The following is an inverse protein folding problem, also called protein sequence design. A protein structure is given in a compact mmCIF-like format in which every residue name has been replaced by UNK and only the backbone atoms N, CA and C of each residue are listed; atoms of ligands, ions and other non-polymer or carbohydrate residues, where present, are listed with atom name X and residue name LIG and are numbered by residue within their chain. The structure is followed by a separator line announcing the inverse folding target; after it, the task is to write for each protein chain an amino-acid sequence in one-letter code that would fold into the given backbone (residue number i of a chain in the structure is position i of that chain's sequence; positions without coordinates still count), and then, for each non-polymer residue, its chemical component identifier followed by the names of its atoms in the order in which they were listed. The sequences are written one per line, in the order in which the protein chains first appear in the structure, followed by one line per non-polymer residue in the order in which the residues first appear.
data_IF_435362140091
#
_entry.id   IF_435362140091
#
_cell.length_a   1.000
_cell.length_b   1.000
_cell.length_c   1.000
_cell.angle_alpha   90.00
_cell.angle_beta   90.00
_cell.angle_gamma   90.00
#
_symmetry.space_group_name_H-M   'P 1'
#
loop_
_entity.id
_entity.type
_entity.pdbx_description
1 polymer ?
#
# COMPACT_ATOMS: atom_id res chain seq x y z
N UNK A 1 4.39 -14.30 34.18
CA UNK A 1 4.79 -14.81 32.61
C UNK A 1 3.50 -13.69 31.83
N UNK A 2 4.09 -12.49 31.84
CA UNK A 2 3.76 -11.20 31.32
C UNK A 2 3.06 -11.99 29.70
N UNK A 3 2.11 -12.00 29.08
CA UNK A 3 1.64 -12.60 28.00
C UNK A 3 1.57 -11.16 27.35
N UNK A 4 2.76 -10.80 26.52
CA UNK A 4 2.85 -9.57 25.53
C UNK A 4 1.93 -10.12 24.32
N UNK A 5 0.56 -9.88 24.63
CA UNK A 5 -0.32 -9.79 23.77
C UNK A 5 0.12 -8.88 22.37
N UNK A 6 1.25 -9.65 21.23
CA UNK A 6 1.84 -8.94 20.20
C UNK A 6 0.29 -8.32 19.95
N UNK A 7 0.82 -6.59 19.39
CA UNK A 7 -0.15 -5.75 19.06
C UNK A 7 -0.45 -6.93 17.29
N UNK A 8 -1.69 -7.25 17.36
CA UNK A 8 -2.13 -7.41 15.95
C UNK A 8 -1.92 -6.35 15.04
N UNK A 9 -0.93 -6.69 14.48
CA UNK A 9 -1.00 -5.72 13.41
C UNK A 9 -2.00 -5.96 12.31
N UNK A 10 -2.88 -4.97 12.45
CA UNK A 10 -3.75 -5.23 11.57
C UNK A 10 -3.16 -4.63 10.18
N UNK A 11 -3.08 -5.82 9.31
CA UNK A 11 -2.57 -5.68 8.26
C UNK A 11 -3.04 -4.70 7.42
N UNK A 12 -2.33 -3.83 7.08
CA UNK A 12 -2.91 -2.68 6.57
C UNK A 12 -3.69 -3.35 4.81
N UNK A 13 -4.80 -3.44 5.19
CA UNK A 13 -5.83 -3.98 4.05
C UNK A 13 -5.19 -3.11 2.26
N UNK A 14 -5.58 -1.63 2.81
CA UNK A 14 -4.80 -0.67 1.75
C UNK A 14 -3.54 -1.09 0.66
N UNK A 15 -2.01 -1.18 2.00
CA UNK A 15 -0.91 -1.52 1.50
C UNK A 15 -0.75 -2.54 1.14
N UNK A 16 -1.88 -4.40 1.47
CA UNK A 16 -1.85 -5.14 0.96
C UNK A 16 -2.44 -5.40 -0.66
N UNK A 17 -3.31 -4.37 -0.74
CA UNK A 17 -4.01 -3.84 -1.95
C UNK A 17 -3.17 -3.32 -3.15
N UNK A 18 -2.10 -2.35 -2.69
CA UNK A 18 -0.95 -1.44 -3.58
C UNK A 18 -0.46 -2.86 -4.15
N UNK A 19 0.58 -3.32 -3.14
CA UNK A 19 1.51 -4.74 -3.02
C UNK A 19 0.84 -5.35 -4.53
N UNK A 20 -0.38 -5.88 -3.97
CA UNK A 20 -0.79 -6.89 -5.34
C UNK A 20 -1.55 -6.23 -6.51
N UNK A 21 -1.45 -5.27 -6.96
CA UNK A 21 -1.67 -3.85 -8.03
C UNK A 21 -0.37 -3.91 -8.68
N UNK A 22 1.09 -3.54 -7.44
CA UNK A 22 2.08 -3.38 -8.23
C UNK A 22 2.68 -4.54 -8.74
N UNK A 23 2.75 -5.61 -8.28
CA UNK A 23 3.15 -6.71 -8.68
C UNK A 23 2.38 -7.65 -10.25
N UNK A 24 1.35 -7.13 -10.03
CA UNK A 24 0.07 -7.52 -12.08
C UNK A 24 0.99 -6.57 -12.59
N UNK A 25 1.03 -5.12 -12.52
CA UNK A 25 1.33 -4.52 -13.32
C UNK A 25 3.03 -4.37 -13.58
N UNK A 26 3.75 -4.96 -13.01
CA UNK A 26 5.21 -5.21 -13.47
C UNK A 26 5.72 -6.78 -13.07
N UNK A 27 4.75 -7.60 -13.26
CA UNK A 27 4.77 -9.34 -14.11
C UNK A 27 5.94 -9.64 -12.23
N UNK A 28 5.85 -9.05 -11.91
CA UNK A 28 6.49 -9.48 -10.49
C UNK A 28 5.58 -10.22 -9.07
N UNK A 29 6.54 -11.03 -8.18
CA UNK A 29 6.01 -11.60 -7.25
C UNK A 29 5.32 -10.29 -6.39
N UNK A 30 4.46 -11.17 -5.23
CA UNK A 30 3.83 -9.84 -4.24
C UNK A 30 4.83 -9.80 -3.04
N UNK A 31 5.96 -10.95 -2.84
CA UNK A 31 6.94 -11.07 -1.84
C UNK A 31 8.44 -10.19 -2.81
N UNK A 32 8.70 -10.49 -3.56
CA UNK A 32 9.48 -9.16 -4.12
C UNK A 32 9.48 -8.13 -4.10
N UNK A 33 7.99 -7.44 -3.94
CA UNK A 33 7.38 -5.76 -3.67
C UNK A 33 7.67 -5.69 -2.11
N UNK A 34 7.05 -6.62 -1.44
CA UNK A 34 7.48 -6.60 -0.09
C UNK A 34 9.12 -6.43 0.13
N UNK A 35 10.12 -7.36 -0.17
CA UNK A 35 11.22 -7.03 -0.54
C UNK A 35 11.86 -5.93 -0.65
N UNK A 36 11.41 -5.57 -1.84
CA UNK A 36 12.03 -3.80 -2.42
C UNK A 36 11.33 -3.00 -1.44
N UNK A 37 9.87 -2.93 -0.95
CA UNK A 37 9.70 -2.04 0.16
C UNK A 37 9.73 -2.19 1.43
N UNK A 38 10.69 -3.05 2.10
CA UNK A 38 11.17 -3.33 3.26
C UNK A 38 12.99 -2.73 3.00
N UNK A 39 13.57 -3.21 1.93
CA UNK A 39 14.88 -2.33 1.99
C UNK A 39 15.53 -3.62 2.00
N UNK A 40 14.91 -4.67 1.70
CA UNK A 40 16.09 -5.69 1.59
C UNK A 40 15.96 -5.87 0.00
N UNK A 41 15.74 -5.01 -0.70
CA UNK A 41 16.18 -5.28 -2.72
C UNK A 41 16.21 -3.65 -2.59
N UNK A 42 16.51 -3.22 -3.83
CA UNK A 42 16.63 -2.00 -4.76
C UNK A 42 15.81 -2.29 -5.78
N UNK A 43 15.14 -1.87 -6.23
CA UNK A 43 14.44 -1.87 -7.13
C UNK A 43 13.43 -0.59 -7.64
N UNK A 44 13.83 0.36 -8.30
CA UNK A 44 13.63 2.13 -7.73
C UNK A 44 12.26 1.96 -8.83
N UNK A 45 12.05 1.11 -9.99
CA UNK A 45 10.37 0.71 -11.00
C UNK A 45 9.98 0.51 -9.70
N UNK A 46 9.79 -0.56 -8.57
CA UNK A 46 8.90 -1.19 -8.28
C UNK A 46 8.56 0.26 -6.89
N UNK A 47 9.56 0.96 -6.62
CA UNK A 47 9.13 1.57 -5.77
C UNK A 47 8.62 2.93 -6.14
N UNK A 48 8.47 3.44 -7.65
CA UNK A 48 8.44 4.18 -8.38
C UNK A 48 6.30 4.17 -8.72
N UNK A 49 6.49 2.69 -9.21
CA UNK A 49 4.97 2.55 -9.06
C UNK A 49 4.31 2.13 -8.18
N UNK A 50 4.30 1.63 -6.93
CA UNK A 50 4.33 1.68 -5.67
C UNK A 50 4.30 3.41 -4.90
N UNK A 51 4.61 3.69 -4.90
CA UNK A 51 4.01 5.30 -4.47
C UNK A 51 3.11 6.21 -5.46
N UNK A 52 3.21 5.30 -6.95
CA UNK A 52 2.26 6.36 -7.95
C UNK A 52 0.51 5.95 -7.47
N UNK A 53 0.62 4.89 -6.71
CA UNK A 53 -0.78 3.73 -7.06
C UNK A 53 -0.92 4.04 -5.28
N UNK A 54 0.05 4.68 -4.28
CA UNK A 54 -0.77 5.30 -3.25
C UNK A 54 -1.30 6.24 -3.20
N UNK A 55 -0.37 6.93 -3.70
CA UNK A 55 -1.07 8.67 -4.44
C UNK A 55 -2.54 8.81 -5.05
N UNK A 56 -2.67 8.03 -6.00
CA UNK A 56 -3.65 8.38 -6.64
C UNK A 56 -4.68 7.80 -6.11
N UNK A 57 -4.51 6.56 -5.13
CA UNK A 57 -5.80 6.12 -3.85
C UNK A 57 -6.34 7.16 -3.30
N UNK A 58 -5.18 7.91 -2.86
CA UNK A 58 -5.41 9.08 -1.67
C UNK A 58 -6.22 9.83 -2.27
N UNK A 59 -5.65 10.89 -3.69
CA UNK A 59 -6.08 11.67 -4.67
C UNK A 59 -8.18 11.56 -4.88
N UNK A 60 -7.89 10.06 -5.23
CA UNK A 60 -9.34 9.79 -5.51
C UNK A 60 -10.19 9.97 -4.47
N UNK A 61 -9.71 9.73 -3.24
CA UNK A 61 -10.62 9.44 -1.84
C UNK A 61 -10.92 11.21 -1.77
N UNK A 62 -9.88 11.90 -1.63
CA UNK A 62 -9.96 13.44 -1.39
C UNK A 62 -11.10 14.37 -2.11
N UNK A 63 -10.63 13.39 -3.97
CA UNK A 63 -11.68 14.30 -4.78
C UNK A 63 -13.73 13.74 -4.08
N UNK A 64 -13.44 12.65 -4.06
CA UNK A 64 -14.64 11.57 -3.61
C UNK A 64 -15.17 12.75 -2.66
N UNK A 65 -14.36 13.18 -1.51
CA UNK A 65 -14.60 13.78 -0.25
C UNK A 65 -15.42 15.27 -0.57
N UNK A 66 -14.94 15.62 -1.73
CA UNK A 66 -15.02 16.92 -1.91
C UNK A 66 -16.59 17.09 -2.86
N UNK A 67 -17.16 15.52 -3.49
CA UNK A 67 -18.21 15.76 -4.47
C UNK A 67 -19.37 15.37 -3.12
N UNK A 68 -19.29 14.45 -2.39
CA UNK A 68 -20.59 14.32 -1.69
C UNK A 68 -20.79 15.00 -0.73
N UNK A 69 -22.08 15.51 -0.16
CA UNK A 69 -22.90 16.58 0.50
C UNK A 69 -22.75 16.36 2.01
N UNK A 70 -21.71 15.62 2.30
CA UNK A 70 -21.69 14.94 3.47
C UNK A 70 -20.64 15.69 4.63
N UNK A 71 -20.15 16.95 4.12
CA UNK A 71 -19.61 17.84 4.85
C UNK A 71 -20.84 19.17 5.20
N UNK A 72 -21.32 18.64 6.23
CA UNK A 72 -22.12 19.34 7.02
C UNK A 72 -21.61 19.10 8.53
#
# INVERSE_FOLDING_TARGET
MQKNIGKHNKRDIRRAATVEETAGLLGISKNYVQKVMRGDRENDEVVAVFMELSERKNYLLEEVKKLVPFNN
#
